data_IF_177603662904
#
_entry.id   IF_177603662904
#
_cell.length_a   1.000
_cell.length_b   1.000
_cell.length_c   1.000
_cell.angle_alpha   90.00
_cell.angle_beta   90.00
_cell.angle_gamma   90.00
#
_symmetry.space_group_name_H-M   'P 1'
#
loop_
_entity.id
_entity.type
_entity.pdbx_description
1 polymer ?
#
# COMPACT_ATOMS: atom_id res chain seq x y z
N UNK A 1 15.10 -1.86 11.40
CA UNK A 1 14.30 -3.08 10.92
C UNK A 1 12.78 -2.48 11.25
N UNK A 2 12.31 -2.61 12.62
CA UNK A 2 11.21 -2.38 13.29
C UNK A 2 10.72 -1.04 12.48
N UNK A 3 11.73 0.12 12.66
CA UNK A 3 11.45 1.56 12.29
C UNK A 3 11.26 1.39 10.91
N UNK A 4 11.10 0.62 10.47
CA UNK A 4 10.94 0.71 8.70
C UNK A 4 9.34 1.03 8.70
N UNK A 5 8.64 -0.24 10.03
CA UNK A 5 6.83 -0.67 9.71
C UNK A 5 6.47 0.64 9.68
N UNK A 6 6.18 1.75 10.81
CA UNK A 6 5.61 2.64 10.38
C UNK A 6 5.34 3.32 9.02
N UNK A 7 6.84 3.58 8.48
CA UNK A 7 7.05 4.31 7.28
C UNK A 7 6.12 3.45 6.29
N UNK A 8 6.66 2.51 5.83
CA UNK A 8 5.82 0.99 5.29
C UNK A 8 4.62 1.44 4.71
N UNK A 9 4.20 1.01 5.86
CA UNK A 9 2.75 1.14 6.14
C UNK A 9 2.10 2.87 5.69
N UNK A 10 2.36 3.89 5.89
CA UNK A 10 2.15 4.77 5.59
C UNK A 10 2.27 5.42 3.82
N UNK A 11 2.88 4.36 3.40
CA UNK A 11 3.49 3.99 1.80
C UNK A 11 2.60 3.43 1.24
N UNK A 12 2.44 2.20 1.91
CA UNK A 12 1.12 1.37 1.71
C UNK A 12 -0.55 2.51 1.67
N UNK A 13 -0.55 2.93 2.94
CA UNK A 13 -1.86 3.58 2.76
C UNK A 13 -1.85 4.86 1.17
N UNK A 14 -0.46 5.59 1.34
CA UNK A 14 -0.73 6.48 0.24
C UNK A 14 -0.92 6.12 -1.26
N UNK A 15 -0.25 4.65 -1.61
CA UNK A 15 -0.20 4.15 -2.55
C UNK A 15 -1.56 3.49 -3.20
N UNK A 16 -2.29 3.34 -1.93
CA UNK A 16 -3.70 2.69 -2.07
C UNK A 16 -4.72 4.23 -2.44
N UNK A 17 -4.72 5.42 -1.88
CA UNK A 17 -5.31 6.50 -1.79
C UNK A 17 -5.15 6.97 -3.26
N UNK A 18 -3.77 6.58 -3.48
CA UNK A 18 -3.54 7.54 -5.16
C UNK A 18 -3.61 6.49 -5.83
N UNK A 19 -3.98 5.18 -5.74
CA UNK A 19 -4.25 4.35 -6.65
C UNK A 19 -5.98 4.16 -6.98
N UNK A 20 -7.03 4.51 -6.08
CA UNK A 20 -7.95 4.65 -6.20
C UNK A 20 -8.08 5.78 -6.90
N UNK A 21 -7.76 7.18 -6.47
CA UNK A 21 -7.92 8.72 -7.18
C UNK A 21 -7.44 8.40 -8.62
N UNK A 22 -6.36 7.47 -8.98
CA UNK A 22 -5.95 7.50 -10.12
C UNK A 22 -7.33 6.98 -11.30
N UNK A 23 -8.07 5.18 -10.93
CA UNK A 23 -9.25 5.39 -11.25
C UNK A 23 -10.09 6.12 -11.55
N UNK A 24 -10.43 7.23 -10.25
CA UNK A 24 -11.85 8.06 -10.65
C UNK A 24 -11.47 9.41 -11.46
N UNK A 25 -10.88 9.10 -12.22
CA UNK A 25 -9.89 10.24 -13.32
C UNK A 25 -9.41 11.68 -12.86
N UNK A 26 -9.45 11.60 -11.63
CA UNK A 26 -8.83 12.88 -10.75
C UNK A 26 -7.32 13.24 -11.42
N UNK A 27 -6.87 11.86 -11.46
CA UNK A 27 -5.32 12.24 -11.15
C UNK A 27 -4.51 11.49 -12.34
N UNK A 28 -3.27 12.26 -12.77
CA UNK A 28 -2.83 11.82 -14.15
C UNK A 28 -1.66 10.82 -13.76
N UNK A 29 -1.61 9.92 -12.96
CA UNK A 29 -0.71 8.77 -12.67
C UNK A 29 -1.30 7.26 -12.96
N UNK A 30 -0.35 6.71 -13.88
CA UNK A 30 -0.42 5.57 -14.19
C UNK A 30 0.07 4.82 -13.76
N UNK A 31 -0.21 3.58 -13.17
CA UNK A 31 0.43 2.30 -12.37
C UNK A 31 0.88 1.23 -14.00
N UNK A 32 1.95 1.03 -13.88
CA UNK A 32 1.97 -0.71 -14.56
C UNK A 32 1.32 -1.55 -14.07
N UNK A 33 0.62 -2.62 -15.01
CA UNK A 33 -0.26 -3.61 -14.37
C UNK A 33 0.28 -4.65 -13.59
N UNK A 34 1.25 -4.88 -13.10
CA UNK A 34 1.89 -5.92 -12.21
C UNK A 34 1.61 -5.12 -11.10
N UNK A 35 2.11 -3.37 -11.01
CA UNK A 35 1.69 -2.61 -9.92
C UNK A 35 0.37 -2.30 -9.41
N UNK A 36 -0.48 -2.36 -10.49
CA UNK A 36 -1.48 -2.15 -9.98
C UNK A 36 -2.15 -3.47 -9.73
N UNK A 37 -1.87 -4.80 -9.66
CA UNK A 37 -2.44 -6.14 -9.41
C UNK A 37 -2.06 -6.08 -8.09
N UNK A 38 -0.23 -5.93 -7.86
CA UNK A 38 -0.12 -5.55 -6.07
C UNK A 38 -0.78 -5.10 -5.50
N UNK A 39 -0.95 -3.98 -5.77
CA UNK A 39 -1.99 -2.92 -4.89
C UNK A 39 -2.98 -3.13 -4.59
N UNK A 40 -3.69 -3.72 -5.78
CA UNK A 40 -5.33 -4.40 -5.76
C UNK A 40 -5.25 -5.40 -5.00
N UNK A 41 -5.01 -6.33 -4.56
CA UNK A 41 -4.75 -7.71 -4.42
C UNK A 41 -4.03 -6.97 -2.52
N UNK A 42 -2.75 -6.63 -2.96
CA UNK A 42 -1.82 -7.39 -1.54
C UNK A 42 -2.09 -6.16 -0.25
N UNK A 43 -2.27 -4.76 -0.83
CA UNK A 43 -2.41 -3.78 -0.14
C UNK A 43 -3.41 -3.55 1.33
N UNK A 44 -4.48 -3.59 0.59
CA UNK A 44 -5.92 -3.38 1.49
C UNK A 44 -5.69 -4.31 2.58
N UNK A 45 -5.11 -5.66 2.23
CA UNK A 45 -5.14 -7.14 3.34
C UNK A 45 -3.95 -6.81 4.11
N UNK A 46 -2.96 -5.80 4.18
CA UNK A 46 -1.71 -5.17 5.07
C UNK A 46 -3.01 -4.09 5.36
N UNK A 47 -3.36 -3.38 5.11
CA UNK A 47 -4.15 -1.99 5.40
C UNK A 47 -5.04 -2.77 6.87
N UNK A 48 -5.55 -3.49 6.49
CA UNK A 48 -6.96 -4.62 6.96
C UNK A 48 -6.04 -5.14 8.32
N UNK A 49 -4.74 -5.26 8.33
CA UNK A 49 -4.36 -6.43 9.36
C UNK A 49 -3.96 -7.75 9.17
N UNK A 50 -4.58 -8.38 8.10
CA UNK A 50 -4.57 -9.77 8.03
C UNK A 50 -3.17 -9.85 7.03
N UNK A 51 -1.94 -8.83 7.40
CA UNK A 51 -0.33 -8.85 7.01
C UNK A 51 -0.03 -8.27 8.31
N UNK A 52 0.66 -9.52 9.42
CA UNK A 52 1.40 -8.38 10.15
C UNK A 52 2.97 -8.39 10.31
N UNK A 53 3.87 -7.13 10.07
CA UNK A 53 4.74 -7.21 10.02
C UNK A 53 5.66 -8.50 11.25
N UNK A 54 6.64 -8.33 11.16
CA UNK A 54 7.91 -9.30 11.89
C UNK A 54 8.37 -8.12 12.35
N UNK A 55 8.62 -8.48 13.87
CA UNK A 55 8.95 -6.81 14.63
C UNK A 55 10.33 -7.40 15.43
N UNK A 56 11.64 -7.38 15.47
CA UNK A 56 12.94 -7.69 16.34
C UNK A 56 12.20 -7.04 17.78
N UNK A 57 11.69 -5.99 18.12
CA UNK A 57 11.51 -5.24 19.34
C UNK A 57 9.88 -4.92 19.53
N UNK A 58 9.54 -5.44 20.79
CA UNK A 58 8.29 -4.87 21.06
C UNK A 58 7.80 -3.92 21.90
#
# INVERSE_FOLDING_TARGET
>A
MDSLQPIVKKLHQFTFDLFVQAQSLHTKVNFPEMIAEIISVHVPRILAGMAKPILFHN
#
